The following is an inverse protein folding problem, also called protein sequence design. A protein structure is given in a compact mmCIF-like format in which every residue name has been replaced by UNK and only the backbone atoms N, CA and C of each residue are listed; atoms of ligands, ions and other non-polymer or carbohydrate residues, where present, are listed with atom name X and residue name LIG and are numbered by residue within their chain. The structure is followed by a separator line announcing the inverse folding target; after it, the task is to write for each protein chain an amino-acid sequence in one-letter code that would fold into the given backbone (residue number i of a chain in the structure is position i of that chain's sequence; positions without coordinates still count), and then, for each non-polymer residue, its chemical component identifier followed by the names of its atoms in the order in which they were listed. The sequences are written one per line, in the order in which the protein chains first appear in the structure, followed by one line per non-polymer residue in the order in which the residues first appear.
data_IF_600552920233
#
_entry.id   IF_600552920233
#
_cell.length_a   1.000
_cell.length_b   1.000
_cell.length_c   1.000
_cell.angle_alpha   90.00
_cell.angle_beta   90.00
_cell.angle_gamma   90.00
#
_symmetry.space_group_name_H-M   'P 1'
#
loop_
_entity.id
_entity.type
_entity.pdbx_description
1 polymer ?
#
# COMPACT_ATOMS: atom_id res chain seq x y z
N UNK A 1 7.79 40.08 -1.02
CA UNK A 1 7.18 39.17 -1.28
C UNK A 1 7.45 38.05 -1.71
N UNK A 2 7.67 36.98 -0.86
CA UNK A 2 8.16 35.52 -1.39
C UNK A 2 7.09 35.09 -2.50
N UNK A 3 7.44 35.07 -3.59
CA UNK A 3 6.54 34.48 -4.59
C UNK A 3 6.58 32.99 -4.68
N UNK A 4 5.50 32.30 -4.41
CA UNK A 4 5.40 31.24 -4.18
C UNK A 4 5.19 30.49 -5.67
N UNK A 5 6.29 29.58 -6.11
CA UNK A 5 6.19 29.38 -7.81
C UNK A 5 5.43 27.81 -6.98
N UNK A 6 3.95 26.82 -7.97
CA UNK A 6 3.94 25.78 -7.60
C UNK A 6 5.13 24.56 -8.34
N UNK A 7 5.51 23.75 -8.58
CA UNK A 7 6.32 22.84 -9.41
C UNK A 7 5.14 22.55 -10.66
N UNK A 8 6.19 22.53 -11.58
CA UNK A 8 5.49 22.09 -12.78
C UNK A 8 4.60 20.79 -12.80
N UNK A 9 3.02 20.43 -13.72
CA UNK A 9 2.01 19.32 -13.49
C UNK A 9 1.84 19.20 -11.74
N UNK A 10 1.57 20.05 -10.80
CA UNK A 10 1.28 20.18 -9.97
C UNK A 10 -0.30 20.44 -9.46
N UNK A 11 -0.97 20.91 -10.46
CA UNK A 11 -1.93 20.97 -10.60
C UNK A 11 -2.48 19.72 -11.31
N UNK A 12 -3.66 19.45 -10.91
CA UNK A 12 -4.57 18.55 -11.53
C UNK A 12 -5.86 18.88 -12.62
N UNK A 13 -5.63 18.77 -13.82
CA UNK A 13 -6.40 19.86 -14.69
C UNK A 13 -7.90 18.53 -14.70
N UNK A 14 -9.05 19.56 -15.38
CA UNK A 14 -10.33 18.06 -15.59
C UNK A 14 -9.61 17.76 -17.33
N UNK A 15 -10.00 16.23 -17.12
CA UNK A 15 -9.73 15.62 -18.12
C UNK A 15 -11.06 15.21 -18.97
N UNK A 16 -11.11 14.28 -19.54
CA UNK A 16 -11.97 13.79 -20.63
C UNK A 16 -13.70 13.59 -19.69
N UNK A 17 -14.33 13.36 -20.56
CA UNK A 17 -15.82 12.90 -19.82
C UNK A 17 -16.30 11.92 -21.16
N UNK A 18 -16.37 10.58 -20.45
CA UNK A 18 -17.18 9.11 -21.48
C UNK A 18 -18.61 9.03 -20.84
N UNK A 19 -19.01 9.73 -21.51
CA UNK A 19 -20.70 9.20 -21.45
C UNK A 19 -21.06 7.82 -22.07
N UNK A 20 -22.24 7.71 -20.98
CA UNK A 20 -22.53 6.28 -21.33
C UNK A 20 -22.88 6.03 -22.83
N UNK A 21 -23.20 5.02 -23.42
CA UNK A 21 -23.74 4.80 -24.67
C UNK A 21 -24.89 3.40 -24.18
N UNK A 22 -24.70 2.84 -23.42
CA UNK A 22 -25.74 1.70 -23.20
C UNK A 22 -27.37 2.46 -23.18
N UNK A 23 -27.62 3.59 -22.68
CA UNK A 23 -28.80 3.93 -22.12
C UNK A 23 -29.49 3.27 -20.81
N UNK A 24 -28.65 2.50 -20.04
CA UNK A 24 -28.85 2.61 -18.84
C UNK A 24 -29.22 3.44 -17.66
N UNK A 25 -30.15 3.16 -16.85
CA UNK A 25 -31.07 4.15 -16.10
C UNK A 25 -30.20 4.19 -14.83
N UNK A 26 -29.34 2.71 -14.61
CA UNK A 26 -28.67 3.14 -12.94
C UNK A 26 -27.11 3.11 -13.67
N UNK A 27 -26.97 4.36 -13.84
CA UNK A 27 -25.23 4.67 -13.85
C UNK A 27 -24.45 5.93 -12.88
N UNK A 28 -23.78 5.32 -12.55
CA UNK A 28 -22.34 5.88 -11.74
C UNK A 28 -21.23 6.94 -12.11
N UNK A 29 -21.15 7.84 -11.80
CA UNK A 29 -20.04 8.25 -12.35
C UNK A 29 -18.60 7.84 -11.49
N UNK A 30 -17.62 7.65 -12.28
CA UNK A 30 -16.27 7.09 -11.77
C UNK A 30 -15.16 8.25 -12.07
N UNK A 31 -14.68 8.97 -11.50
CA UNK A 31 -13.34 9.60 -11.69
C UNK A 31 -12.45 9.05 -11.68
N UNK A 32 -11.54 8.81 -12.72
CA UNK A 32 -10.21 8.28 -12.44
C UNK A 32 -8.77 9.49 -12.77
N UNK A 33 -7.89 9.50 -11.74
CA UNK A 33 -6.64 10.14 -11.78
C UNK A 33 -6.12 9.77 -13.24
N UNK A 34 -5.42 10.50 -14.14
CA UNK A 34 -4.63 10.27 -15.12
C UNK A 34 -3.71 11.06 -15.86
N UNK A 35 -2.08 10.09 -15.63
CA UNK A 35 -1.23 10.93 -16.04
C UNK A 35 -0.48 9.96 -16.86
N UNK A 36 0.29 10.70 -17.84
CA UNK A 36 1.23 9.72 -19.17
C UNK A 36 2.34 10.38 -19.01
N UNK A 37 3.56 9.94 -18.45
CA UNK A 37 4.80 10.57 -18.58
C UNK A 37 5.59 10.81 -19.45
N UNK A 38 4.94 10.26 -20.90
CA UNK A 38 5.33 10.61 -22.01
C UNK A 38 5.28 11.67 -22.97
N UNK A 39 3.84 12.27 -22.13
CA UNK A 39 3.15 13.25 -22.72
C UNK A 39 3.42 14.79 -21.98
N UNK A 40 4.12 14.34 -20.74
CA UNK A 40 4.76 15.47 -19.71
C UNK A 40 3.91 16.54 -19.51
N UNK A 41 2.82 16.39 -19.94
CA UNK A 41 1.04 17.39 -19.05
C UNK A 41 0.78 17.65 -17.77
N UNK A 42 0.50 17.91 -17.49
CA UNK A 42 -0.55 17.92 -16.46
C UNK A 42 -1.19 16.97 -15.55
N UNK A 43 -1.24 16.34 -14.58
CA UNK A 43 -2.23 15.50 -14.34
C UNK A 43 -3.71 15.61 -14.77
N UNK A 44 -4.85 14.98 -14.73
CA UNK A 44 -6.03 14.81 -14.98
C UNK A 44 -7.26 14.22 -14.55
N UNK A 45 -8.23 14.41 -14.39
CA UNK A 45 -8.89 13.78 -13.92
C UNK A 45 -10.44 13.46 -15.08
N UNK A 46 -9.93 12.24 -15.77
CA UNK A 46 -11.50 11.66 -16.62
C UNK A 46 -12.48 11.23 -16.03
N UNK A 47 -13.56 11.54 -16.12
CA UNK A 47 -14.85 11.40 -15.41
C UNK A 47 -15.46 9.77 -16.72
N UNK A 48 -15.64 8.51 -15.75
CA UNK A 48 -16.74 8.08 -16.80
C UNK A 48 -18.09 7.64 -16.27
N UNK A 49 -18.86 7.70 -17.18
CA UNK A 49 -20.40 7.11 -16.69
C UNK A 49 -20.06 5.45 -17.15
N UNK A 50 -20.41 4.98 -15.57
CA UNK A 50 -20.85 3.31 -15.85
C UNK A 50 -22.12 2.96 -15.15
N UNK A 51 -22.55 1.96 -16.71
CA UNK A 51 -23.52 1.06 -16.33
C UNK A 51 -23.47 -0.08 -15.34
N UNK A 52 -23.94 0.18 -13.98
CA UNK A 52 -23.63 -0.87 -12.97
C UNK A 52 -24.66 -1.85 -13.18
N UNK A 53 -26.19 -2.33 -13.69
CA UNK A 53 -26.46 -3.14 -13.64
C UNK A 53 -25.64 -4.35 -14.69
N UNK A 54 -24.56 -4.12 -15.25
CA UNK A 54 -23.89 -5.38 -15.64
C UNK A 54 -22.83 -4.70 -15.10
N UNK A 55 -22.52 -4.71 -14.13
CA UNK A 55 -21.22 -4.45 -12.97
C UNK A 55 -21.18 -5.07 -12.11
N UNK A 56 -19.85 -5.91 -11.89
CA UNK A 56 -19.63 -7.17 -10.28
C UNK A 56 -19.63 -5.88 -9.68
N UNK A 57 -19.23 -6.36 -8.52
CA UNK A 57 -20.07 -5.57 -6.84
C UNK A 57 -18.61 -5.04 -6.18
N UNK A 58 -17.21 -5.03 -7.09
CA UNK A 58 -15.85 -4.70 -6.57
C UNK A 58 -15.68 -3.39 -7.80
N UNK A 59 -14.68 -2.31 -7.01
CA UNK A 59 -14.18 -1.32 -8.01
C UNK A 59 -13.45 -2.10 -8.98
N UNK A 60 -12.54 -3.17 -8.63
CA UNK A 60 -12.16 -4.06 -9.54
C UNK A 60 -12.08 -4.03 -10.51
N UNK A 61 -13.72 -4.44 -10.89
CA UNK A 61 -14.49 -4.61 -11.79
C UNK A 61 -14.90 -3.65 -12.66
N UNK A 62 -14.85 -2.88 -11.81
CA UNK A 62 -15.58 -1.08 -12.97
C UNK A 62 -14.04 -0.63 -13.90
N UNK A 63 -12.69 -1.06 -13.45
CA UNK A 63 -11.94 -0.48 -13.73
C UNK A 63 -11.00 -1.61 -15.07
N UNK A 64 -11.49 -2.88 -14.53
CA UNK A 64 -11.77 -3.69 -15.57
C UNK A 64 -12.69 -3.20 -16.82
N UNK A 65 -14.01 -3.02 -16.37
CA UNK A 65 -15.17 -2.74 -17.16
C UNK A 65 -14.54 -1.39 -18.46
N UNK A 66 -14.10 -0.31 -17.59
CA UNK A 66 -13.64 0.85 -18.07
C UNK A 66 -12.94 0.35 -19.31
N UNK A 67 -11.56 0.26 -18.83
CA UNK A 67 -10.43 -0.68 -19.66
C UNK A 67 -11.46 -1.45 -20.68
N UNK A 68 -12.00 -2.29 -20.83
CA UNK A 68 -12.33 -3.38 -21.46
C UNK A 68 -13.14 -2.66 -22.72
N UNK A 69 -13.80 -1.83 -22.18
CA UNK A 69 -15.61 -1.25 -23.41
C UNK A 69 -15.35 0.26 -23.47
N UNK A 70 -14.38 1.14 -22.32
CA UNK A 70 -14.75 2.27 -22.60
C UNK A 70 -13.37 2.78 -23.41
N UNK A 71 -12.17 2.79 -22.33
CA UNK A 71 -11.01 3.60 -22.25
C UNK A 71 -9.25 2.66 -22.25
N UNK A 72 -9.43 1.86 -23.21
CA UNK A 72 -8.14 0.65 -23.22
C UNK A 72 -6.92 1.29 -22.93
N UNK A 73 -6.74 2.47 -22.75
CA UNK A 73 -5.59 3.08 -22.30
C UNK A 73 -4.93 3.48 -21.04
N UNK A 74 -6.34 3.22 -20.01
CA UNK A 74 -6.31 3.05 -18.54
C UNK A 74 -5.23 2.19 -18.00
N UNK A 75 -4.06 2.67 -16.85
CA UNK A 75 -3.26 1.59 -16.61
C UNK A 75 -3.85 1.66 -14.99
N UNK A 76 -3.04 0.19 -14.61
CA UNK A 76 -3.45 -0.07 -13.29
C UNK A 76 -2.92 -1.58 -13.46
N UNK A 77 -2.46 -2.29 -12.24
CA UNK A 77 -2.04 -3.29 -11.30
C UNK A 77 -3.27 -4.13 -10.55
N UNK A 78 -3.05 -5.51 -11.37
CA UNK A 78 -3.85 -6.41 -11.20
C UNK A 78 -3.26 -7.79 -11.39
N UNK A 79 -3.32 -8.43 -10.46
CA UNK A 79 -3.29 -10.01 -10.18
C UNK A 79 -4.33 -10.27 -9.87
N UNK A 80 -4.06 -11.62 -8.68
CA UNK A 80 -4.82 -12.52 -7.77
C UNK A 80 -6.22 -12.09 -7.76
N UNK A 81 -6.80 -10.81 -8.04
CA UNK A 81 -8.41 -10.57 -7.73
C UNK A 81 -9.06 -11.47 -6.38
N UNK A 82 -8.15 -11.43 -5.26
CA UNK A 82 -8.75 -12.27 -4.42
C UNK A 82 -7.99 -11.56 -3.05
N UNK A 83 -7.71 -10.45 -2.98
CA UNK A 83 -7.06 -9.81 -1.82
C UNK A 83 -5.41 -10.61 -1.27
N UNK A 84 -5.07 -11.52 -2.29
CA UNK A 84 -3.56 -12.17 -1.91
C UNK A 84 -2.36 -11.40 -2.25
N UNK A 85 -2.14 -10.50 -3.22
CA UNK A 85 -1.16 -9.99 -4.01
C UNK A 85 -0.80 -8.68 -3.24
N UNK A 86 -1.80 -7.99 -3.54
CA UNK A 86 -1.53 -6.46 -2.84
C UNK A 86 -1.26 -5.33 -4.05
N UNK A 87 -1.42 -6.08 -5.44
CA UNK A 87 -1.15 -5.32 -7.05
C UNK A 87 -2.10 -4.02 -6.79
N UNK A 88 -3.21 -4.99 -6.95
CA UNK A 88 -4.32 -3.43 -6.74
C UNK A 88 -4.34 -2.48 -5.95
N UNK A 89 -3.57 -1.96 -4.94
CA UNK A 89 -4.04 -1.36 -3.86
C UNK A 89 -3.99 0.09 -4.82
N UNK A 90 -4.71 1.00 -4.17
CA UNK A 90 -5.11 2.28 -4.66
C UNK A 90 -6.12 3.00 -3.70
N UNK A 91 -6.09 4.07 -3.81
CA UNK A 91 -7.03 5.36 -3.16
C UNK A 91 -8.44 5.48 -3.67
N UNK A 92 -9.45 4.54 -3.53
CA UNK A 92 -10.80 4.69 -3.54
C UNK A 92 -11.80 5.45 -2.58
N UNK A 93 -12.21 6.74 -2.74
CA UNK A 93 -13.30 7.37 -1.94
C UNK A 93 -12.68 8.06 -1.24
N UNK A 94 -11.23 8.48 -0.99
CA UNK A 94 -10.24 9.17 -0.13
C UNK A 94 -9.61 7.75 0.60
N UNK A 95 -10.22 6.36 0.87
CA UNK A 95 -9.71 5.36 1.30
C UNK A 95 -8.16 4.30 0.70
N UNK A 96 -6.98 4.54 1.28
CA UNK A 96 -6.79 3.56 0.76
C UNK A 96 -6.99 1.86 0.93
N UNK A 97 -6.80 1.03 -0.34
CA UNK A 97 -7.57 0.01 -0.03
C UNK A 97 -7.37 -0.81 -0.97
N UNK A 98 -7.47 -2.31 -1.52
CA UNK A 98 -7.36 -3.24 -2.49
C UNK A 98 -8.53 -3.01 -3.11
N UNK A 99 -8.65 -2.81 -4.68
CA UNK A 99 -9.69 -2.73 -5.28
C UNK A 99 -10.82 -4.04 -5.66
N UNK A 100 -9.51 -5.20 -5.51
CA UNK A 100 -10.62 -6.29 -5.56
C UNK A 100 -10.91 -6.64 -4.42
N UNK A 101 -11.28 -6.24 -3.32
CA UNK A 101 -11.45 -6.99 -2.24
C UNK A 101 -12.93 -5.40 -2.09
N UNK A 102 -12.46 -4.40 -2.09
CA UNK A 102 -13.43 -3.03 -1.58
C UNK A 102 -14.87 -3.36 -3.03
N UNK A 103 -16.28 -3.09 -2.01
CA UNK A 103 -17.26 -3.17 -2.71
C UNK A 103 -17.80 -1.41 -2.85
N UNK A 104 -17.58 -1.80 -4.60
CA UNK A 104 -18.46 -0.13 -4.60
C UNK A 104 -19.23 0.26 -4.40
N UNK A 105 -20.29 -0.16 -3.75
CA UNK A 105 -21.19 0.25 -2.97
C UNK A 105 -20.81 0.81 -1.56
N UNK A 106 -19.78 0.69 -0.87
CA UNK A 106 -19.31 1.02 0.52
C UNK A 106 -18.77 2.32 0.00
N UNK A 107 -19.03 3.49 -1.00
CA UNK A 107 -18.31 4.48 -1.45
C UNK A 107 -19.35 4.94 -1.63
N UNK A 108 -19.95 6.14 -1.01
CA UNK A 108 -20.67 6.95 -1.27
C UNK A 108 -20.73 8.50 -2.76
N UNK A 109 -21.78 8.72 -3.24
CA UNK A 109 -21.86 9.74 -4.33
C UNK A 109 -20.88 8.96 -5.52
N UNK A 110 -20.21 10.13 -6.47
CA UNK A 110 -18.94 9.06 -7.50
C UNK A 110 -18.07 8.62 -7.00
N UNK A 111 -17.40 7.83 -7.45
CA UNK A 111 -16.34 6.84 -7.36
C UNK A 111 -14.91 7.66 -7.29
N UNK A 112 -14.32 8.79 -6.55
CA UNK A 112 -13.01 9.04 -6.85
C UNK A 112 -11.97 7.65 -6.97
N UNK A 113 -11.15 7.80 -7.97
CA UNK A 113 -9.89 6.35 -7.97
C UNK A 113 -8.69 7.65 -7.97
N UNK A 114 -7.48 7.21 -7.27
CA UNK A 114 -6.19 7.49 -7.70
C UNK A 114 -5.51 6.36 -7.34
N UNK A 115 -4.42 6.68 -7.52
CA UNK A 115 -2.90 6.30 -7.31
C UNK A 115 -2.92 6.20 -5.52
N UNK A 116 -2.15 5.45 -5.12
CA UNK A 116 -1.60 5.61 -3.92
C UNK A 116 -0.98 6.66 -3.50
N UNK A 117 -1.27 7.39 -2.43
CA UNK A 117 -0.85 8.89 -2.21
C UNK A 117 0.29 8.76 -1.55
N UNK A 118 1.64 9.87 -2.07
CA UNK A 118 2.73 10.47 -1.73
C UNK A 118 3.61 9.70 -2.16
N UNK A 119 3.48 8.74 -3.63
CA UNK A 119 4.36 7.96 -3.96
C UNK A 119 4.51 8.65 -6.17
N UNK A 120 5.57 8.66 -5.84
CA UNK A 120 6.15 8.82 -7.39
C UNK A 120 4.80 8.29 -8.26
N UNK A 121 3.83 8.64 -9.19
CA UNK A 121 3.31 7.85 -10.47
C UNK A 121 4.20 8.03 -11.52
N UNK A 122 4.02 6.21 -11.56
CA UNK A 122 4.77 5.88 -13.11
C UNK A 122 4.01 6.13 -14.21
N UNK A 123 2.55 5.71 -14.30
CA UNK A 123 1.37 5.98 -15.18
C UNK A 123 0.03 5.74 -14.54
N UNK A 124 -0.69 7.17 -14.54
CA UNK A 124 -2.24 6.78 -14.28
C UNK A 124 -2.40 5.98 -13.01
N UNK A 125 -2.74 5.19 -12.16
CA UNK A 125 -2.87 4.71 -11.11
C UNK A 125 -1.82 3.69 -10.65
N UNK A 126 -0.56 3.72 -11.19
CA UNK A 126 0.54 2.86 -11.07
C UNK A 126 1.51 3.60 -10.28
N UNK A 127 1.74 3.36 -9.23
CA UNK A 127 2.55 4.26 -8.28
C UNK A 127 4.12 3.52 -8.20
N UNK A 128 4.95 4.58 -8.20
CA UNK A 128 6.36 3.62 -7.63
C UNK A 128 6.29 3.38 -6.40
N UNK A 129 7.33 2.03 -6.13
CA UNK A 129 7.22 1.51 -5.15
C UNK A 129 8.86 0.77 -4.79
N UNK A 130 9.41 1.25 -6.04
CA UNK A 130 11.31 0.79 -5.55
C UNK A 130 11.57 1.39 -4.28
N UNK A 131 11.16 2.42 -4.26
CA UNK A 131 11.78 3.18 -2.63
C UNK A 131 11.20 2.08 -1.37
N UNK A 132 10.17 1.79 -0.95
CA UNK A 132 9.56 0.79 -0.40
C UNK A 132 10.42 -0.89 -0.71
N UNK A 133 10.60 -1.28 -1.77
CA UNK A 133 11.35 -2.08 -1.72
C UNK A 133 12.73 -2.72 -1.67
N UNK A 134 13.65 -1.34 -1.48
CA UNK A 134 15.29 -0.66 -1.36
C UNK A 134 14.59 -1.16 1.04
N UNK A 135 13.99 -0.44 1.07
CA UNK A 135 13.65 -0.49 2.42
C UNK A 135 13.69 -1.73 3.31
N UNK A 136 12.64 -2.78 2.28
CA UNK A 136 11.80 -3.46 2.72
C UNK A 136 13.65 -4.77 2.35
N UNK A 137 14.36 -4.30 1.46
CA UNK A 137 15.70 -5.23 1.38
C UNK A 137 16.51 -5.00 2.40
N UNK A 138 16.48 -3.85 3.01
CA UNK A 138 17.33 -2.95 3.87
C UNK A 138 17.16 -4.05 5.22
N UNK A 139 16.02 -4.47 5.46
CA UNK A 139 16.06 -5.23 6.88
C UNK A 139 15.95 -6.54 6.66
N UNK A 140 16.26 -7.37 5.58
CA UNK A 140 17.02 -8.70 5.42
C UNK A 140 15.96 -9.28 5.41
N UNK A 141 14.61 -9.65 4.46
CA UNK A 141 13.65 -10.08 5.35
C UNK A 141 13.65 -11.93 4.70
N UNK A 142 14.32 -12.45 4.91
CA UNK A 142 14.45 -13.99 5.07
C UNK A 142 15.61 -14.46 6.08
N UNK A 143 15.21 -15.34 6.50
CA UNK A 143 15.82 -15.97 7.98
C UNK A 143 17.02 -16.40 7.91
N UNK A 144 17.62 -16.36 8.76
CA UNK A 144 19.25 -16.47 9.73
C UNK A 144 19.38 -17.15 10.82
N UNK A 145 19.57 -18.44 9.83
CA UNK A 145 19.89 -19.36 10.66
C UNK A 145 21.19 -20.19 10.30
N UNK A 146 22.16 -20.55 11.42
CA UNK A 146 23.30 -21.11 11.29
C UNK A 146 23.12 -22.90 11.78
N UNK A 147 21.58 -23.23 12.07
CA UNK A 147 21.82 -24.48 12.78
C UNK A 147 22.03 -25.35 11.49
N UNK A 148 22.43 -26.27 11.08
CA UNK A 148 22.48 -26.83 9.98
C UNK A 148 21.68 -28.45 10.61
N UNK A 149 20.48 -27.92 10.26
CA UNK A 149 18.99 -28.82 10.25
C UNK A 149 19.59 -30.20 9.37
N UNK A 150 20.18 -31.24 10.09
CA UNK A 150 20.15 -32.61 9.74
C UNK A 150 18.69 -33.18 9.11
N UNK A 151 18.14 -32.65 9.30
CA UNK A 151 16.57 -33.50 9.01
C UNK A 151 15.72 -32.67 7.29
N UNK A 152 16.46 -31.28 7.26
CA UNK A 152 16.08 -30.53 6.18
C UNK A 152 15.11 -29.42 6.74
N UNK A 153 14.38 -29.48 8.02
CA UNK A 153 13.70 -28.85 8.23
C UNK A 153 13.87 -28.05 9.73
N UNK A 154 13.74 -26.74 9.97
CA UNK A 154 14.22 -26.28 10.67
C UNK A 154 12.54 -26.18 12.27
N UNK A 155 12.33 -26.89 12.88
CA UNK A 155 11.46 -27.08 13.87
C UNK A 155 10.73 -25.63 14.67
N UNK A 156 9.70 -25.61 14.76
CA UNK A 156 9.00 -24.69 15.54
C UNK A 156 7.73 -25.18 16.31
N UNK A 157 7.74 -24.63 17.89
CA UNK A 157 6.71 -24.50 18.50
C UNK A 157 5.38 -24.29 18.17
N UNK A 158 4.39 -24.92 18.21
CA UNK A 158 2.63 -24.07 18.02
C UNK A 158 3.14 -22.79 18.64
N UNK A 159 3.38 -22.84 19.76
CA UNK A 159 2.98 -21.12 20.53
C UNK A 159 3.95 -20.14 19.97
N UNK A 160 5.16 -20.84 19.39
CA UNK A 160 6.35 -19.93 18.53
C UNK A 160 5.75 -19.40 16.99
N UNK A 161 4.88 -20.42 16.35
CA UNK A 161 4.47 -20.24 15.41
C UNK A 161 3.52 -19.15 15.57
N UNK A 162 2.10 -18.93 16.55
CA UNK A 162 1.21 -18.41 16.72
C UNK A 162 1.59 -16.54 17.46
N UNK A 163 3.05 -16.46 17.74
CA UNK A 163 3.38 -15.38 17.72
C UNK A 163 3.66 -14.44 16.48
N UNK A 164 3.65 -15.17 15.30
CA UNK A 164 4.30 -14.31 14.17
C UNK A 164 2.55 -14.28 13.55
N UNK A 165 1.49 -14.43 14.01
CA UNK A 165 0.27 -14.29 13.12
C UNK A 165 -0.27 -12.61 13.72
N UNK A 166 -0.68 -11.99 12.71
CA UNK A 166 -0.88 -10.88 12.27
C UNK A 166 0.54 -9.83 12.03
N UNK A 167 1.24 -10.87 11.51
CA UNK A 167 2.85 -10.52 10.77
C UNK A 167 3.18 -10.58 9.71
N UNK A 168 3.09 -12.43 9.41
CA UNK A 168 3.39 -13.20 8.69
C UNK A 168 2.46 -12.63 7.13
N UNK A 169 1.01 -12.28 7.21
CA UNK A 169 0.07 -12.34 6.09
C UNK A 169 0.07 -10.98 5.87
N UNK A 170 1.26 -9.94 5.87
CA UNK A 170 1.28 -8.83 5.45
C UNK A 170 1.64 -9.04 3.98
N UNK A 171 1.47 -8.64 2.98
CA UNK A 171 0.95 -9.10 1.72
C UNK A 171 2.01 -7.81 0.56
N UNK A 172 2.68 -7.26 1.61
CA UNK A 172 3.24 -5.59 1.39
C UNK A 172 2.87 -4.67 0.33
N UNK A 173 1.34 -4.44 0.65
CA UNK A 173 0.36 -3.68 -0.67
C UNK A 173 1.03 -1.98 -0.50
N UNK A 174 1.41 -1.73 0.41
CA UNK A 174 1.88 -0.31 1.25
C UNK A 174 0.45 0.44 1.54
N UNK A 175 -0.59 -0.02 1.29
CA UNK A 175 -2.40 0.90 1.96
C UNK A 175 -1.01 1.42 2.99
N UNK A 176 -0.84 1.08 3.97
CA UNK A 176 -0.36 1.17 5.60
C UNK A 176 0.60 2.44 5.30
N UNK A 177 1.63 2.56 4.76
CA UNK A 177 2.96 3.14 4.73
C UNK A 177 2.51 4.55 3.89
N UNK A 178 1.27 4.58 2.55
CA UNK A 178 1.51 5.58 1.85
C UNK A 178 0.01 6.10 2.48
N UNK A 179 -0.63 6.24 3.52
CA UNK A 179 -1.84 6.51 5.35
C UNK A 179 -1.08 7.04 6.03
N UNK A 180 0.43 7.00 6.17
CA UNK A 180 1.15 7.59 7.33
C UNK A 180 1.90 8.85 6.90
N UNK A 181 1.27 9.98 7.84
CA UNK A 181 2.00 11.14 7.75
C UNK A 181 3.32 11.31 7.60
N UNK A 182 3.76 10.27 8.57
CA UNK A 182 5.49 10.17 8.85
C UNK A 182 6.19 10.09 8.14
N UNK A 183 5.39 8.99 7.20
CA UNK A 183 6.07 8.58 5.88
C UNK A 183 5.90 9.34 4.68
N UNK A 184 5.13 10.27 5.07
CA UNK A 184 5.04 11.07 3.86
C UNK A 184 6.18 12.34 3.83
N UNK A 185 6.64 12.75 4.69
CA UNK A 185 7.98 13.96 4.74
C UNK A 185 9.14 13.02 5.10
N UNK A 186 9.25 11.90 5.46
CA UNK A 186 10.52 11.20 5.51
C UNK A 186 10.41 9.72 5.27
N UNK A 187 9.84 9.59 4.02
CA UNK A 187 9.85 8.36 3.11
C UNK A 187 11.32 7.90 2.59
N UNK A 188 12.32 8.97 2.13
CA UNK A 188 13.87 8.38 2.38
C UNK A 188 14.62 8.00 3.26
N UNK A 189 14.42 8.22 4.55
CA UNK A 189 14.76 7.36 5.95
C UNK A 189 13.72 6.93 7.15
N UNK A 190 12.24 7.41 6.64
CA UNK A 190 11.72 6.16 8.01
C UNK A 190 11.26 4.84 7.09
N UNK A 191 11.41 3.53 7.81
CA UNK A 191 11.00 2.46 7.03
C UNK A 191 9.81 2.51 6.92
N UNK A 192 8.72 3.00 7.34
CA UNK A 192 7.37 3.14 7.19
C UNK A 192 6.81 2.12 8.02
N UNK A 193 4.95 1.78 8.18
CA UNK A 193 4.32 1.01 8.82
C UNK A 193 4.65 -0.93 8.20
N UNK A 194 4.66 -0.64 7.19
CA UNK A 194 4.99 -2.03 6.17
C UNK A 194 5.97 -2.62 6.60
N UNK A 195 7.10 -1.80 6.10
CA UNK A 195 8.69 -2.61 6.64
C UNK A 195 8.91 -2.28 7.86
N UNK A 196 8.23 -1.81 9.26
CA UNK A 196 8.44 -2.23 10.21
C UNK A 196 7.49 -3.44 11.01
N UNK A 197 6.37 -3.69 10.47
CA UNK A 197 5.59 -5.08 10.32
C UNK A 197 6.58 -6.24 10.17
N UNK A 198 7.48 -6.16 8.68
CA UNK A 198 7.83 -7.25 8.65
C UNK A 198 9.24 -7.54 9.17
N UNK A 199 9.41 -6.18 9.69
CA UNK A 199 11.08 -6.50 10.63
C UNK A 199 10.67 -6.97 11.77
N UNK A 200 9.58 -6.40 12.25
CA UNK A 200 8.87 -7.01 13.39
C UNK A 200 9.03 -8.70 13.55
N UNK A 201 8.06 -9.07 12.19
CA UNK A 201 8.32 -10.58 12.07
C UNK A 201 8.94 -11.33 12.09
N UNK A 202 10.25 -10.75 11.74
CA UNK A 202 11.73 -11.87 11.58
C UNK A 202 12.76 -11.35 13.35
N UNK A 203 11.69 -10.62 13.73
CA UNK A 203 12.71 -10.29 15.14
C UNK A 203 11.88 -11.29 15.99
N UNK A 204 10.93 -11.27 15.87
CA UNK A 204 9.90 -12.84 16.53
C UNK A 204 9.95 -13.93 16.08
N UNK A 205 10.73 -14.27 15.23
CA UNK A 205 10.52 -15.36 14.49
C UNK A 205 11.86 -16.18 15.19
N UNK A 206 11.41 -17.57 16.13
CA UNK A 206 11.86 -18.44 17.09
C UNK A 206 13.23 -19.08 16.04
N UNK A 207 13.25 -19.23 14.95
CA UNK A 207 13.97 -19.47 14.27
C UNK A 207 14.98 -19.05 13.60
N UNK A 208 15.33 -18.04 13.78
CA UNK A 208 15.73 -16.49 13.28
C UNK A 208 16.59 -16.36 14.66
N UNK A 209 18.38 -16.89 14.70
CA UNK A 209 19.54 -16.15 15.47
C UNK A 209 19.93 -15.05 15.27
N UNK A 210 19.44 -14.35 14.21
CA UNK A 210 19.95 -13.17 14.34
C UNK A 210 19.36 -11.84 15.27
N UNK A 211 18.85 -11.62 16.09
CA UNK A 211 17.34 -11.03 16.68
C UNK A 211 18.16 -9.87 17.11
N UNK A 212 19.18 -9.71 17.91
CA UNK A 212 19.90 -8.76 18.01
C UNK A 212 20.40 -7.89 17.00
N UNK A 213 20.79 -8.23 15.70
CA UNK A 213 21.02 -7.69 14.66
C UNK A 213 20.34 -7.04 13.85
N UNK A 214 19.18 -7.62 13.84
CA UNK A 214 18.43 -6.73 13.50
C UNK A 214 17.52 -6.06 14.11
N UNK A 215 17.26 -6.32 15.44
CA UNK A 215 17.12 -4.84 16.35
C UNK A 215 17.86 -3.65 16.35
N UNK A 216 19.62 -3.50 15.85
CA UNK A 216 19.70 -2.82 15.75
C UNK A 216 20.32 -2.45 14.55
N UNK A 217 19.74 -3.06 13.51
CA UNK A 217 19.17 -2.09 12.06
C UNK A 217 18.15 -1.46 11.88
N UNK A 218 17.47 -1.62 12.48
CA UNK A 218 16.01 -0.50 13.06
C UNK A 218 16.46 0.45 13.89
N UNK A 219 17.15 -0.10 14.90
CA UNK A 219 17.25 1.39 16.04
C UNK A 219 18.05 2.60 15.73
N UNK A 220 17.52 3.45 14.91
CA UNK A 220 17.53 4.64 14.45
C UNK A 220 16.72 5.53 14.63
N UNK A 221 16.98 6.83 15.27
CA UNK A 221 15.80 7.78 15.09
C UNK A 221 14.88 8.15 13.94
N UNK A 222 15.81 7.93 13.02
CA UNK A 222 15.18 8.48 11.87
C UNK A 222 14.27 7.05 10.58
N UNK A 223 14.51 6.16 11.14
CA UNK A 223 13.99 4.53 10.81
C UNK A 223 12.64 4.40 11.46
N UNK A 224 12.92 4.28 13.25
CA UNK A 224 11.89 3.64 14.01
C UNK A 224 11.29 4.59 14.61
N UNK A 225 11.93 5.89 14.95
CA UNK A 225 11.49 6.57 15.81
C UNK A 225 10.36 7.98 15.05
N UNK A 226 10.09 8.30 13.79
CA UNK A 226 9.48 8.54 13.41
C UNK A 226 7.45 8.18 13.33
N UNK A 227 8.01 7.04 13.89
CA UNK A 227 6.65 6.72 14.46
C UNK A 227 6.08 7.73 15.88
N UNK A 228 4.87 8.64 15.06
CA UNK A 228 3.91 8.85 16.31
C UNK A 228 2.82 8.15 17.23
N UNK A 229 2.59 7.15 16.42
CA UNK A 229 1.39 6.26 16.88
C UNK A 229 0.24 7.17 16.76
N UNK A 230 -0.03 7.34 14.90
CA UNK A 230 -1.05 8.16 14.28
C UNK A 230 -2.30 7.46 14.25
N UNK A 231 -1.94 5.88 14.07
CA UNK A 231 -2.98 4.41 14.08
C UNK A 231 -3.89 4.81 12.11
N UNK A 232 -3.39 5.33 11.71
CA UNK A 232 -3.38 5.63 10.46
C UNK A 232 -2.99 3.96 9.55
N UNK A 233 -2.12 3.68 9.62
CA UNK A 233 -1.86 2.72 8.99
C UNK A 233 -2.67 1.55 9.88
N UNK A 234 -2.97 1.03 10.90
CA UNK A 234 -3.96 0.21 11.26
C UNK A 234 -5.49 0.50 10.52
N UNK A 235 -5.66 1.32 10.19
CA UNK A 235 -7.07 1.51 10.11
C UNK A 235 -7.13 1.34 8.21
N UNK A 236 -6.01 1.45 7.68
CA UNK A 236 -6.03 1.50 6.18
C UNK A 236 -5.28 0.06 5.53
N UNK A 237 -5.10 -0.83 6.68
CA UNK A 237 -4.99 -2.27 6.32
C UNK A 237 -5.90 -3.03 5.82
N UNK A 238 -5.71 -3.38 4.61
CA UNK A 238 -7.35 -4.52 3.73
C UNK A 238 -7.43 -5.36 4.19
N UNK A 239 -5.85 -6.16 5.29
CA UNK A 239 -5.55 -7.71 5.99
C UNK A 239 -6.64 -7.32 7.28
N UNK A 240 -6.52 -6.39 7.72
CA UNK A 240 -6.86 -6.03 9.66
C UNK A 240 -5.67 -6.50 10.39
N UNK A 241 -4.43 -6.05 9.87
CA UNK A 241 -3.52 -6.07 10.57
C UNK A 241 -2.46 -4.68 11.85
N UNK A 242 -2.26 -5.07 12.61
CA UNK A 242 -1.97 -3.52 14.07
C UNK A 242 -0.21 -3.56 13.31
N UNK A 243 0.08 -2.90 12.04
CA UNK A 243 1.77 -2.39 12.21
C UNK A 243 2.14 -1.53 13.51
N UNK A 244 1.09 -0.94 13.96
CA UNK A 244 1.38 0.47 14.88
C UNK A 244 1.67 -0.73 16.17
N UNK A 245 1.44 -1.35 16.52
CA UNK A 245 1.31 -2.69 17.83
C UNK A 245 2.86 -3.23 17.29
N UNK A 246 3.01 -4.11 16.15
CA UNK A 246 4.18 -3.91 15.97
C UNK A 246 5.59 -3.45 16.26
N UNK A 247 5.13 -1.76 15.75
CA UNK A 247 6.15 -0.55 16.07
C UNK A 247 6.82 -0.86 17.38
N UNK A 248 5.47 -0.76 18.09
CA UNK A 248 5.69 -0.53 19.80
C UNK A 248 6.09 -1.53 20.62
N UNK A 249 6.22 -2.71 19.82
CA UNK A 249 6.41 -3.87 20.42
C UNK A 249 8.13 -3.90 19.73
N UNK A 250 9.04 -3.48 18.96
CA UNK A 250 9.97 -3.01 18.39
C UNK A 250 10.80 -2.40 19.65
N UNK A 251 10.12 -1.17 19.87
CA UNK A 251 10.68 -0.10 20.20
C UNK A 251 10.58 -0.65 22.20
N UNK A 252 9.43 -1.54 22.78
CA UNK A 252 9.58 -2.26 23.74
C UNK A 252 10.80 -3.15 23.91
N UNK A 253 11.13 -4.04 22.96
CA UNK A 253 12.50 -4.43 22.83
C UNK A 253 13.88 -3.62 22.96
N UNK A 254 13.64 -2.67 22.69
CA UNK A 254 14.61 -1.91 22.11
C UNK A 254 15.09 -1.36 23.84
N UNK A 255 14.58 -0.62 24.64
CA UNK A 255 14.52 -0.65 25.53
C UNK A 255 14.60 -1.89 26.59
N UNK A 256 14.18 -2.75 26.74
CA UNK A 256 14.02 -4.14 27.27
C UNK A 256 15.77 -4.39 27.17
N UNK A 257 16.50 -4.75 26.49
CA UNK A 257 17.35 -4.99 25.49
C UNK A 257 18.78 -4.22 25.76
N UNK A 258 20.27 -3.94 26.45
CA UNK A 258 21.23 -3.50 26.61
C UNK A 258 21.86 -4.05 25.14
N UNK A 259 21.60 -2.68 23.98
CA UNK A 259 22.10 -3.12 22.64
C UNK A 259 23.28 -1.92 22.38
#
# INVERSE_FOLDING_TARGET
MVQINLPDNSKVKKGKYFKDKTGSKNLRKVNIYRWDPSVGENPRIDTYEVDMDNCPSKVLDILNKIKNEIDPTLAYRRSCAHGVCGSCAMNMGGKNGLACTTPHSEINGDIDIYPLPHLKVKKDLIGDLDGLYKQYQSIEPWLKSNSKSETKEIFQSKEDRAKLDGAYECIMCACCSTSCPSYWWNGDKYLGPAVLLQAYRWIIDSRDEERQSRLKKVADELKLYRCHTILNCTSACPKGLNPAKAIAEIKKMLATTNI
#
